data_IF_001362641483
#
_entry.id   IF_001362641483
#
_cell.length_a   1.000
_cell.length_b   1.000
_cell.length_c   1.000
_cell.angle_alpha   90.00
_cell.angle_beta   90.00
_cell.angle_gamma   90.00
#
_symmetry.space_group_name_H-M   'P 1'
#
loop_
_entity.id
_entity.type
_entity.pdbx_description
1 polymer ?
#
# COMPACT_ATOMS: atom_id res chain seq x y z
N UNK A 1 1.74 -17.84 -42.55
CA UNK A 1 0.45 -18.41 -42.73
C UNK A 1 -0.68 -18.53 -41.83
N UNK A 2 -0.89 -16.95 -41.54
CA UNK A 2 -2.36 -16.83 -40.08
C UNK A 2 -3.62 -16.60 -40.64
N UNK A 3 -4.27 -17.27 -40.47
CA UNK A 3 -5.87 -17.42 -40.85
C UNK A 3 -6.45 -16.53 -39.74
N UNK A 4 -7.66 -15.67 -40.56
CA UNK A 4 -7.95 -14.67 -39.99
C UNK A 4 -9.15 -14.88 -38.66
N UNK A 5 -9.52 -14.76 -37.98
CA UNK A 5 -10.81 -15.23 -37.02
C UNK A 5 -11.99 -14.52 -37.45
N UNK A 6 -13.28 -15.17 -37.65
CA UNK A 6 -14.13 -14.82 -38.11
C UNK A 6 -14.87 -13.72 -37.31
N UNK A 7 -14.92 -12.55 -37.96
CA UNK A 7 -15.84 -11.75 -37.30
C UNK A 7 -17.62 -11.88 -37.41
N UNK A 8 -18.14 -12.48 -36.34
CA UNK A 8 -19.99 -12.43 -36.33
C UNK A 8 -20.50 -11.41 -35.72
N UNK A 9 -20.53 -10.29 -35.53
CA UNK A 9 -21.33 -9.16 -35.38
C UNK A 9 -22.69 -9.69 -35.70
N UNK A 10 -23.45 -9.07 -34.69
CA UNK A 10 -25.32 -9.48 -34.74
C UNK A 10 -25.17 -8.46 -36.37
N UNK A 11 -25.61 -9.26 -37.11
CA UNK A 11 -26.41 -9.35 -38.78
C UNK A 11 -27.40 -8.58 -37.81
N UNK A 12 -28.11 -6.95 -37.88
CA UNK A 12 -29.37 -6.51 -37.86
C UNK A 12 -30.01 -6.41 -39.42
N UNK A 13 -30.76 -8.15 -39.23
CA UNK A 13 -31.65 -7.82 -40.17
C UNK A 13 -32.62 -6.80 -40.67
N UNK A 14 -33.20 -6.91 -42.05
CA UNK A 14 -33.85 -6.06 -42.64
C UNK A 14 -34.75 -5.38 -41.79
N UNK A 15 -34.85 -4.13 -41.51
CA UNK A 15 -36.31 -3.34 -40.34
C UNK A 15 -37.69 -4.21 -41.01
N UNK A 16 -37.85 -4.56 -40.86
CA UNK A 16 -39.43 -4.80 -41.02
C UNK A 16 -40.22 -3.66 -41.32
N UNK A 17 -40.45 -3.49 -42.86
CA UNK A 17 -41.28 -2.11 -43.41
C UNK A 17 -42.76 -2.32 -42.59
N UNK A 18 -43.30 -3.14 -42.39
CA UNK A 18 -44.69 -2.95 -41.89
C UNK A 18 -44.82 -2.70 -40.49
N UNK A 19 -43.78 -2.97 -39.55
CA UNK A 19 -43.22 -2.25 -38.14
C UNK A 19 -43.29 -0.33 -38.63
N UNK A 20 -43.00 0.12 -39.27
CA UNK A 20 -43.03 1.19 -39.47
C UNK A 20 -44.45 2.13 -39.57
N UNK A 21 -45.17 1.62 -40.00
CA UNK A 21 -46.74 2.14 -39.84
C UNK A 21 -47.59 2.35 -38.45
N UNK A 22 -47.22 1.22 -37.54
CA UNK A 22 -47.40 1.44 -36.53
C UNK A 22 -46.75 2.12 -35.41
N UNK A 23 -45.49 2.70 -35.80
CA UNK A 23 -44.10 3.90 -35.05
C UNK A 23 -45.23 4.84 -35.27
N UNK A 24 -45.84 5.28 -36.61
CA UNK A 24 -46.78 6.20 -36.71
C UNK A 24 -48.17 6.66 -36.40
N UNK A 25 -48.73 5.38 -36.00
CA UNK A 25 -49.71 5.70 -35.26
C UNK A 25 -49.96 5.63 -33.89
N UNK A 26 -48.53 5.72 -32.94
CA UNK A 26 -48.59 6.23 -31.35
C UNK A 26 -48.90 7.45 -31.43
N UNK A 27 -50.17 8.33 -30.64
CA UNK A 27 -50.70 8.85 -30.43
C UNK A 27 -49.39 10.13 -29.38
N UNK A 28 -49.62 10.98 -29.39
CA UNK A 28 -48.83 11.73 -28.11
C UNK A 28 -48.93 11.47 -26.78
N UNK A 29 -49.99 11.28 -26.31
CA UNK A 29 -50.84 10.49 -25.08
C UNK A 29 -50.12 8.91 -24.64
N UNK A 30 -49.87 8.39 -26.04
CA UNK A 30 -49.65 6.88 -25.48
C UNK A 30 -47.75 6.89 -25.25
N UNK A 31 -47.29 7.78 -25.85
CA UNK A 31 -45.32 8.14 -25.65
C UNK A 31 -45.71 8.61 -24.65
N UNK A 32 -46.45 9.87 -24.18
CA UNK A 32 -45.86 10.35 -22.77
C UNK A 32 -46.74 9.15 -21.63
N UNK A 33 -47.53 8.36 -21.77
CA UNK A 33 -48.00 7.40 -20.91
C UNK A 33 -47.21 6.08 -20.94
N UNK A 34 -46.43 5.64 -22.14
CA UNK A 34 -45.61 4.71 -21.92
C UNK A 34 -44.44 4.79 -22.02
N UNK A 35 -43.57 6.15 -22.04
CA UNK A 35 -42.14 6.08 -21.29
C UNK A 35 -41.82 5.48 -20.34
N UNK A 36 -40.07 5.17 -20.29
CA UNK A 36 -40.02 4.46 -19.66
C UNK A 36 -39.39 4.76 -18.35
N UNK A 37 -39.37 6.07 -18.68
CA UNK A 37 -39.40 7.39 -16.98
C UNK A 37 -40.79 7.85 -16.11
N UNK A 38 -40.94 8.21 -15.07
CA UNK A 38 -41.80 9.04 -14.64
C UNK A 38 -41.88 10.51 -15.54
N UNK A 39 -42.88 10.56 -15.35
CA UNK A 39 -43.26 12.19 -15.88
C UNK A 39 -44.22 12.95 -15.19
N UNK A 40 -44.16 13.96 -14.88
CA UNK A 40 -44.90 14.92 -13.79
C UNK A 40 -45.01 16.28 -14.28
N UNK A 41 -45.48 17.17 -14.64
CA UNK A 41 -45.83 18.87 -15.12
C UNK A 41 -46.64 19.26 -13.72
N UNK A 42 -46.43 20.32 -13.47
CA UNK A 42 -46.95 21.02 -12.09
C UNK A 42 -46.93 22.43 -12.58
N UNK A 43 -48.06 23.03 -11.95
CA UNK A 43 -48.04 24.43 -11.96
C UNK A 43 -46.66 25.37 -10.50
N UNK A 44 -46.63 26.43 -11.15
CA UNK A 44 -45.40 27.04 -10.51
C UNK A 44 -45.48 27.19 -9.03
N UNK A 45 -46.44 26.87 -8.41
CA UNK A 45 -47.00 25.99 -7.06
C UNK A 45 -46.77 25.02 -6.47
N UNK A 46 -46.44 24.42 -7.60
CA UNK A 46 -45.46 22.85 -7.58
C UNK A 46 -47.35 21.57 -7.33
N UNK A 47 -48.68 21.95 -7.87
CA UNK A 47 -49.73 21.38 -7.81
C UNK A 47 -49.71 20.79 -9.22
N UNK A 48 -49.78 19.78 -9.52
CA UNK A 48 -49.62 18.27 -10.27
C UNK A 48 -50.65 18.98 -11.31
N UNK A 49 -50.34 18.95 -12.26
CA UNK A 49 -50.76 19.12 -13.63
C UNK A 49 -51.59 18.08 -14.58
N UNK A 50 -50.29 17.53 -14.74
CA UNK A 50 -50.14 16.30 -15.65
C UNK A 50 -48.94 15.45 -14.85
N UNK A 51 -49.68 13.93 -15.48
CA UNK A 51 -48.78 13.04 -14.65
C UNK A 51 -49.48 11.79 -15.49
N UNK A 52 -47.73 11.00 -16.08
CA UNK A 52 -47.82 9.59 -16.68
C UNK A 52 -48.31 8.46 -16.02
N UNK A 53 -48.68 7.68 -16.77
CA UNK A 53 -49.04 6.05 -16.28
C UNK A 53 -47.86 5.39 -15.89
N UNK A 54 -46.66 5.29 -16.16
CA UNK A 54 -45.32 5.01 -15.73
C UNK A 54 -45.58 5.32 -13.80
N UNK A 55 -45.39 6.43 -14.18
CA UNK A 55 -44.99 7.11 -12.48
C UNK A 55 -46.24 6.81 -11.96
N UNK A 56 -47.45 7.25 -12.29
CA UNK A 56 -48.67 7.07 -11.43
C UNK A 56 -48.36 4.76 -10.70
N UNK A 57 -48.07 3.78 -11.89
CA UNK A 57 -47.96 2.86 -11.58
C UNK A 57 -46.68 2.35 -10.84
N UNK A 58 -45.61 3.37 -10.28
CA UNK A 58 -44.86 2.96 -9.62
C UNK A 58 -44.97 3.92 -8.20
N UNK A 59 -45.83 4.52 -8.17
CA UNK A 59 -46.13 5.38 -7.10
C UNK A 59 -47.38 4.59 -6.20
N UNK A 60 -48.27 3.91 -6.97
CA UNK A 60 -49.47 3.54 -6.64
C UNK A 60 -51.03 4.26 -6.62
N UNK A 61 -50.72 5.26 -7.03
CA UNK A 61 -51.74 6.58 -6.88
C UNK A 61 -52.82 6.12 -8.29
N UNK A 62 -53.74 6.50 -7.91
CA UNK A 62 -54.73 6.79 -9.15
C UNK A 62 -54.33 8.32 -10.01
N UNK A 63 -55.08 8.35 -10.69
CA UNK A 63 -54.76 9.62 -11.56
C UNK A 63 -56.00 10.52 -10.58
N UNK A 64 -57.04 10.07 -10.47
CA UNK A 64 -58.02 11.15 -9.25
C UNK A 64 -57.02 11.62 -8.41
N UNK A 65 -56.40 10.68 -7.49
CA UNK A 65 -55.91 11.17 -6.57
C UNK A 65 -54.84 12.00 -5.96
N UNK A 66 -54.66 12.50 -7.42
CA UNK A 66 -52.62 13.28 -7.54
C UNK A 66 -53.29 14.43 -8.48
N UNK A 67 -53.54 14.52 -9.36
CA UNK A 67 -54.09 15.72 -10.25
C UNK A 67 -54.94 16.86 -9.72
N UNK A 68 -54.24 18.03 -9.78
CA UNK A 68 -54.91 19.15 -8.79
C UNK A 68 -55.53 19.05 -7.18
N UNK A 69 -54.71 17.77 -6.76
CA UNK A 69 -54.82 17.32 -5.32
C UNK A 69 -53.74 17.75 -4.51
N UNK A 70 -52.22 17.05 -5.11
CA UNK A 70 -51.43 16.96 -4.68
C UNK A 70 -50.58 17.86 -4.82
N UNK A 71 -49.84 18.69 -4.21
CA UNK A 71 -47.80 19.22 -4.78
C UNK A 71 -47.19 17.97 -5.10
N UNK A 72 -45.74 18.18 -6.03
CA UNK A 72 -44.62 17.20 -6.37
C UNK A 72 -44.18 17.01 -5.00
N UNK A 73 -44.01 18.19 -4.10
CA UNK A 73 -43.62 17.88 -2.88
C UNK A 73 -44.42 17.10 -1.49
N UNK A 74 -45.32 16.81 -1.91
CA UNK A 74 -46.55 15.88 -1.13
C UNK A 74 -46.07 14.09 -1.39
N UNK A 75 -45.59 14.18 -2.79
CA UNK A 75 -45.06 12.44 -2.93
C UNK A 75 -43.49 12.24 -2.41
N UNK A 76 -42.94 13.30 -1.65
CA UNK A 76 -41.66 13.32 -0.72
C UNK A 76 -41.86 12.84 0.40
N UNK A 77 -40.35 11.74 0.71
CA UNK A 77 -40.55 11.38 2.07
C UNK A 77 -40.41 12.90 2.66
N UNK A 78 -40.30 13.24 4.25
CA UNK A 78 -39.72 13.93 5.05
C UNK A 78 -38.60 14.45 4.91
N UNK A 79 -37.80 14.15 4.33
CA UNK A 79 -36.32 14.46 4.11
C UNK A 79 -36.10 14.95 2.77
N UNK A 80 -36.91 14.29 1.97
CA UNK A 80 -37.21 15.10 0.50
C UNK A 80 -37.71 16.31 0.28
N UNK A 81 -38.69 16.52 1.33
CA UNK A 81 -39.51 17.63 1.10
C UNK A 81 -38.71 18.06 1.95
N UNK A 82 -38.22 18.66 3.03
CA UNK A 82 -36.93 19.57 3.50
C UNK A 82 -35.64 20.23 2.20
N UNK A 83 -34.89 18.98 1.91
CA UNK A 83 -34.48 19.36 0.61
C UNK A 83 -34.92 20.28 -0.72
N UNK A 84 -36.19 19.82 -0.71
CA UNK A 84 -37.17 20.34 -1.80
C UNK A 84 -37.17 21.66 -1.63
N UNK A 85 -37.69 22.01 -0.60
CA UNK A 85 -38.19 23.44 -0.05
C UNK A 85 -36.65 24.29 0.00
N UNK A 86 -36.05 24.16 0.67
CA UNK A 86 -34.51 24.35 1.22
C UNK A 86 -33.72 24.94 0.16
N UNK A 87 -32.98 23.63 -1.27
CA UNK A 87 -32.65 23.67 -1.94
C UNK A 87 -32.87 23.65 -3.11
N UNK A 88 -34.02 22.60 -3.90
CA UNK A 88 -34.24 21.95 -5.12
C UNK A 88 -35.19 23.31 -5.59
N UNK A 89 -36.22 23.99 -5.04
CA UNK A 89 -37.49 24.49 -5.54
C UNK A 89 -36.83 26.38 -5.76
N UNK A 90 -35.66 26.71 -5.04
CA UNK A 90 -34.71 28.08 -4.95
C UNK A 90 -34.04 27.83 -6.15
N UNK A 91 -33.04 26.74 -6.45
CA UNK A 91 -32.52 26.51 -7.38
C UNK A 91 -33.19 26.38 -8.64
N UNK A 92 -34.04 25.90 -8.77
CA UNK A 92 -34.76 25.73 -10.11
C UNK A 92 -35.30 27.34 -10.24
N UNK A 93 -35.96 27.87 -9.45
CA UNK A 93 -36.56 29.28 -9.63
C UNK A 93 -35.42 30.25 -10.15
N UNK A 94 -33.96 29.98 -9.41
CA UNK A 94 -33.07 31.29 -10.09
C UNK A 94 -32.30 30.59 -11.18
N UNK A 95 -32.51 29.15 -11.49
CA UNK A 95 -31.59 28.63 -12.82
C UNK A 95 -32.45 27.90 -14.18
N UNK A 96 -33.80 28.05 -14.03
CA UNK A 96 -35.31 27.35 -14.50
C UNK A 96 -34.35 25.69 -14.93
N UNK A 97 -33.72 25.05 -14.05
CA UNK A 97 -32.91 23.82 -14.55
C UNK A 97 -32.87 23.55 -13.67
N UNK A 98 -32.78 22.04 -13.08
CA UNK A 98 -32.03 21.29 -12.10
C UNK A 98 -31.96 20.07 -12.58
N UNK A 99 -30.75 19.00 -13.03
CA UNK A 99 -30.71 18.17 -13.37
C UNK A 99 -29.63 16.64 -12.62
N UNK A 100 -30.48 15.65 -12.21
CA UNK A 100 -30.15 14.76 -11.71
C UNK A 100 -30.15 14.48 -9.91
N UNK A 101 -30.72 15.01 -9.47
CA UNK A 101 -31.16 15.62 -8.23
C UNK A 101 -31.61 13.78 -7.27
N UNK A 102 -30.57 13.41 -6.35
CA UNK A 102 -31.21 11.88 -5.97
C UNK A 102 -32.30 12.37 -4.91
N UNK A 103 -33.33 11.45 -4.67
CA UNK A 103 -34.59 11.70 -4.14
C UNK A 103 -35.13 10.69 -3.65
N UNK A 104 -36.47 10.46 -2.97
CA UNK A 104 -37.08 9.38 -2.01
C UNK A 104 -38.52 10.08 -2.49
N UNK A 105 -39.02 9.29 -3.38
CA UNK A 105 -40.58 9.09 -3.49
C UNK A 105 -41.16 8.45 -2.03
N UNK A 106 -42.51 9.34 -1.69
CA UNK A 106 -43.19 7.71 -0.68
C UNK A 106 -44.59 7.55 -1.68
N UNK A 107 -44.91 5.88 -1.64
CA UNK A 107 -45.57 5.25 -2.26
C UNK A 107 -47.11 5.57 -1.53
N UNK A 108 -47.84 5.15 -1.74
CA UNK A 108 -49.53 4.93 -1.38
C UNK A 108 -49.50 4.09 -0.52
N UNK A 109 -48.73 2.79 -0.64
CA UNK A 109 -48.43 1.84 0.53
C UNK A 109 -47.49 2.23 1.61
N UNK A 110 -46.97 3.44 1.36
CA UNK A 110 -46.04 3.87 2.42
C UNK A 110 -44.36 3.46 2.17
N UNK A 111 -44.25 2.74 1.19
CA UNK A 111 -42.79 2.53 1.09
C UNK A 111 -41.94 3.30 0.19
N UNK A 112 -41.07 3.37 0.46
CA UNK A 112 -39.91 4.63 -0.32
C UNK A 112 -39.42 4.02 -2.09
N UNK A 113 -39.48 4.78 -2.56
CA UNK A 113 -38.80 4.91 -4.28
C UNK A 113 -37.87 5.54 -4.12
N UNK A 114 -36.48 5.35 -3.95
CA UNK A 114 -35.25 6.18 -4.55
C UNK A 114 -35.31 6.48 -6.16
N UNK A 115 -35.10 7.99 -6.46
CA UNK A 115 -35.42 8.31 -7.77
C UNK A 115 -34.36 9.44 -8.48
N UNK A 116 -33.85 9.57 -8.87
CA UNK A 116 -33.01 10.60 -10.08
C UNK A 116 -34.39 11.71 -10.37
N UNK A 117 -34.56 12.79 -9.99
CA UNK A 117 -35.25 13.66 -10.73
C UNK A 117 -34.33 15.13 -11.73
N UNK A 118 -34.96 15.18 -12.99
CA UNK A 118 -34.86 16.68 -13.74
C UNK A 118 -35.72 17.22 -13.61
N UNK A 119 -35.36 18.60 -13.37
CA UNK A 119 -36.79 19.56 -13.75
C UNK A 119 -36.51 20.73 -14.25
N UNK A 120 -37.04 20.85 -15.28
CA UNK A 120 -36.79 22.54 -16.36
C UNK A 120 -38.27 23.25 -15.86
N UNK A 121 -38.28 24.74 -16.05
CA UNK A 121 -39.43 25.62 -15.85
C UNK A 121 -39.84 25.92 -17.76
N UNK A 122 -41.03 25.28 -17.92
CA UNK A 122 -41.18 25.86 -19.02
C UNK A 122 -41.60 27.32 -19.20
N UNK A 123 -41.30 27.54 -19.90
CA UNK A 123 -41.41 29.86 -20.38
C UNK A 123 -42.31 29.86 -21.36
N UNK A 124 -43.50 30.75 -21.52
CA UNK A 124 -44.61 30.90 -22.73
C UNK A 124 -43.63 31.91 -23.56
N UNK A 125 -44.45 31.88 -24.88
CA UNK A 125 -44.02 32.93 -25.49
C UNK A 125 -43.64 34.35 -25.43
N UNK A 126 -43.97 34.63 -24.45
CA UNK A 126 -43.77 36.50 -23.74
C UNK A 126 -42.70 36.05 -22.67
N UNK A 127 -42.04 34.85 -22.79
CA UNK A 127 -40.54 34.66 -21.67
C UNK A 127 -41.15 34.70 -20.53
N UNK A 128 -42.66 34.14 -20.16
CA UNK A 128 -42.79 34.45 -18.85
C UNK A 128 -43.12 32.45 -17.70
N UNK A 129 -42.61 32.43 -16.97
CA UNK A 129 -42.99 30.88 -16.47
C UNK A 129 -44.19 30.61 -16.41
N UNK A 130 -44.38 28.94 -17.34
CA UNK A 130 -45.92 28.67 -17.14
C UNK A 130 -46.18 27.53 -16.29
N UNK A 131 -45.10 26.30 -16.20
CA UNK A 131 -45.14 24.86 -15.57
C UNK A 131 -43.84 25.14 -15.36
N UNK A 132 -43.69 23.54 -14.51
CA UNK A 132 -42.30 23.09 -13.98
C UNK A 132 -42.68 21.86 -14.63
N UNK A 133 -41.86 21.52 -15.36
CA UNK A 133 -41.25 19.89 -16.44
C UNK A 133 -40.78 18.91 -15.56
N UNK A 134 -41.05 17.97 -15.09
CA UNK A 134 -40.01 16.53 -14.15
C UNK A 134 -39.84 15.24 -14.73
N UNK A 135 -38.89 15.18 -14.87
CA UNK A 135 -38.64 13.65 -15.47
C UNK A 135 -38.15 13.17 -14.11
N UNK A 136 -38.49 12.05 -14.11
CA UNK A 136 -37.88 11.16 -12.99
C UNK A 136 -37.88 9.51 -13.59
N UNK A 137 -36.35 9.01 -13.17
CA UNK A 137 -35.96 7.91 -13.39
C UNK A 137 -36.10 7.10 -12.08
N UNK A 138 -36.19 5.48 -12.46
CA UNK A 138 -36.50 4.48 -11.01
C UNK A 138 -34.61 4.72 -10.21
N UNK A 139 -34.74 4.32 -9.76
CA UNK A 139 -32.84 4.70 -8.96
C UNK A 139 -33.03 3.54 -7.79
N UNK A 140 -33.56 2.32 -7.69
CA UNK A 140 -33.71 1.00 -7.27
C UNK A 140 -32.67 0.40 -7.42
N UNK A 141 -31.94 -0.20 -8.94
CA UNK A 141 -30.98 -0.82 -9.06
C UNK A 141 -29.60 -0.18 -8.93
N UNK A 142 -29.03 1.01 -9.35
CA UNK A 142 -28.65 2.03 -9.27
C UNK A 142 -27.78 2.59 -7.69
N UNK A 143 -28.82 2.30 -6.91
CA UNK A 143 -28.85 2.44 -5.25
C UNK A 143 -28.12 1.09 -4.37
N UNK A 144 -29.31 -0.12 -5.11
CA UNK A 144 -28.36 -1.21 -4.66
C UNK A 144 -27.30 -1.89 -5.41
N UNK A 145 -26.96 -1.42 -6.51
CA UNK A 145 -25.13 -1.94 -6.71
C UNK A 145 -24.53 -0.90 -6.15
N UNK A 146 -24.77 0.33 -5.98
CA UNK A 146 -23.59 1.44 -4.79
C UNK A 146 -23.50 0.79 -3.42
N UNK A 147 -24.62 0.39 -2.93
CA UNK A 147 -24.74 -0.30 -1.83
C UNK A 147 -23.99 -1.29 -1.49
N UNK A 148 -24.10 -2.21 -3.02
CA UNK A 148 -22.97 -3.14 -3.22
C UNK A 148 -21.64 -3.19 -3.33
N UNK A 149 -21.33 -1.85 -3.92
CA UNK A 149 -19.64 -1.90 -4.30
C UNK A 149 -19.25 -1.30 -2.94
N UNK A 150 -20.35 -0.35 -1.89
CA UNK A 150 -19.47 0.13 -0.84
C UNK A 150 -19.17 -0.83 0.13
N UNK A 151 -19.86 -1.94 0.02
CA UNK A 151 -19.57 -3.24 0.89
C UNK A 151 -18.73 -4.32 0.48
N UNK A 152 -18.72 -4.34 -0.51
CA UNK A 152 -17.22 -5.16 -1.16
C UNK A 152 -16.10 -4.33 -1.15
N UNK A 153 -16.20 -3.01 -1.61
CA UNK A 153 -15.10 -2.04 -0.86
C UNK A 153 -14.33 -2.32 0.46
N UNK A 154 -15.51 -2.20 1.55
CA UNK A 154 -15.02 -2.35 2.76
C UNK A 154 -14.66 -3.79 3.45
N UNK A 155 -14.97 -4.83 2.87
CA UNK A 155 -14.49 -6.11 3.46
C UNK A 155 -13.36 -6.21 2.62
N UNK A 156 -13.44 -5.67 1.55
CA UNK A 156 -11.53 -5.63 1.04
C UNK A 156 -10.60 -5.18 1.70
N UNK A 157 -10.79 -3.97 2.18
CA UNK A 157 -9.95 -3.00 2.81
C UNK A 157 -9.41 -3.33 4.33
N UNK A 158 -11.00 -4.15 4.60
CA UNK A 158 -10.41 -4.86 6.09
C UNK A 158 -9.39 -6.14 6.13
N UNK A 159 -10.05 -6.76 4.93
CA UNK A 159 -9.02 -8.48 4.96
C UNK A 159 -7.47 -7.65 4.37
N UNK A 160 -7.16 -6.54 3.80
CA UNK A 160 -5.64 -5.73 3.34
C UNK A 160 -5.46 -5.84 4.64
N UNK A 161 -6.44 -4.88 5.56
CA UNK A 161 -5.14 -4.65 6.89
C UNK A 161 -5.47 -5.77 8.30
N UNK A 162 -6.34 -6.44 7.77
CA UNK A 162 -5.84 -7.88 8.47
C UNK A 162 -4.24 -8.46 7.83
N UNK A 163 -4.75 -9.11 7.01
CA UNK A 163 -3.21 -8.95 6.48
C UNK A 163 -2.14 -8.40 6.47
N UNK A 164 -2.30 -7.05 6.72
CA UNK A 164 -0.94 -6.43 7.02
C UNK A 164 -0.64 -6.29 8.34
N UNK A 165 -1.52 -6.71 9.12
CA UNK A 165 -1.01 -7.21 10.66
C UNK A 165 -0.47 -8.44 10.78
N UNK A 166 -0.55 -9.39 9.91
CA UNK A 166 -0.41 -10.62 9.97
C UNK A 166 1.37 -10.50 9.41
N UNK A 167 1.61 -9.87 8.62
CA UNK A 167 3.02 -10.12 7.78
C UNK A 167 3.97 -9.05 9.03
N UNK A 168 3.24 -8.31 9.18
CA UNK A 168 3.88 -7.25 10.33
C UNK A 168 4.32 -7.78 11.88
N UNK A 169 3.55 -9.13 12.24
CA UNK A 169 3.57 -10.00 13.41
C UNK A 169 4.75 -11.05 12.43
N UNK A 170 4.68 -11.47 11.38
CA UNK A 170 6.02 -12.33 10.63
C UNK A 170 7.09 -11.51 10.89
N UNK A 171 7.21 -10.28 10.36
CA UNK A 171 8.21 -9.84 10.30
C UNK A 171 9.12 -9.25 11.89
N UNK A 172 8.40 -8.87 12.66
CA UNK A 172 8.81 -9.17 14.51
C UNK A 172 9.09 -10.09 15.09
N UNK A 173 8.64 -11.30 14.34
CA UNK A 173 9.40 -12.76 15.19
C UNK A 173 10.00 -13.34 13.96
N UNK A 174 10.57 -12.42 12.66
CA UNK A 174 12.03 -12.71 12.17
C UNK A 174 13.31 -11.55 12.77
N UNK A 175 12.45 -10.97 13.36
CA UNK A 175 14.16 -9.58 13.59
C UNK A 175 14.30 -10.20 15.48
N UNK A 176 15.21 -9.51 16.24
CA UNK A 176 15.57 -9.65 17.67
C UNK A 176 14.63 -8.16 17.73
N UNK A 177 13.54 -8.29 19.05
CA UNK A 177 12.70 -7.22 19.61
C UNK A 177 13.85 -6.51 20.12
N UNK A 178 15.01 -6.54 20.81
CA UNK A 178 16.02 -6.07 21.64
C UNK A 178 17.40 -6.99 21.22
N UNK A 179 18.56 -5.82 20.75
CA UNK A 179 19.98 -6.37 20.89
C UNK A 179 20.30 -6.02 22.11
N UNK A 180 20.75 -7.01 22.55
CA UNK A 180 21.86 -7.43 23.37
C UNK A 180 23.35 -6.35 23.72
N UNK A 181 23.70 -5.70 24.62
CA UNK A 181 24.95 -5.34 24.46
C UNK A 181 25.59 -5.68 25.32
N UNK A 182 27.20 -5.96 24.66
CA UNK A 182 28.53 -6.60 25.12
C UNK A 182 28.59 -5.87 26.15
N UNK A 183 29.00 -6.36 27.12
CA UNK A 183 29.97 -5.34 28.75
C UNK A 183 30.81 -3.85 28.00
N UNK A 184 30.25 -2.76 28.43
CA UNK A 184 31.36 -2.10 27.97
C UNK A 184 30.98 -1.38 26.29
N UNK A 185 30.02 -1.93 25.81
CA UNK A 185 29.51 -1.25 24.58
C UNK A 185 27.86 -0.73 24.41
N UNK A 186 27.43 -0.32 23.49
CA UNK A 186 26.36 0.52 23.17
C UNK A 186 25.91 -0.04 21.73
N UNK A 187 24.91 -0.65 21.30
CA UNK A 187 24.20 -1.16 20.32
C UNK A 187 22.74 -0.62 19.52
N UNK A 188 23.01 -0.56 18.77
CA UNK A 188 21.48 0.52 18.26
C UNK A 188 21.38 -0.29 16.89
N UNK A 189 19.76 -0.32 16.38
CA UNK A 189 19.61 -0.89 15.07
C UNK A 189 18.12 0.13 14.75
N UNK A 190 18.48 -0.17 13.32
CA UNK A 190 16.97 0.80 13.04
C UNK A 190 16.61 -0.56 11.06
N UNK A 191 15.14 -0.67 11.46
CA UNK A 191 14.60 -1.26 10.28
C UNK A 191 13.65 -0.11 9.78
N UNK A 192 13.78 -0.41 8.61
CA UNK A 192 12.97 -0.14 7.61
C UNK A 192 12.17 -0.89 6.26
N UNK A 193 10.87 -0.96 6.47
CA UNK A 193 10.31 -1.70 5.20
C UNK A 193 10.21 -0.56 3.99
N UNK A 194 10.33 -1.49 2.47
CA UNK A 194 10.04 -0.69 1.81
C UNK A 194 8.50 -0.67 1.42
N UNK A 195 7.87 -2.00 1.70
CA UNK A 195 6.51 -2.28 1.56
C UNK A 195 5.62 -2.52 2.92
N UNK A 196 4.89 -1.96 3.33
CA UNK A 196 4.03 -2.31 4.37
C UNK A 196 2.73 -3.87 3.66
N UNK A 197 3.38 -4.32 2.54
CA UNK A 197 2.43 -5.23 1.87
C UNK A 197 3.13 -6.76 1.90
N UNK A 198 4.20 -6.36 2.19
CA UNK A 198 5.44 -6.97 1.87
C UNK A 198 6.04 -7.83 3.02
N UNK A 199 6.88 -9.03 2.99
CA UNK A 199 7.90 -9.29 4.20
C UNK A 199 9.25 -8.95 3.49
N UNK A 200 10.11 -8.12 4.20
CA UNK A 200 11.16 -7.89 3.72
C UNK A 200 12.73 -8.75 3.88
N UNK A 201 13.52 -8.71 2.84
CA UNK A 201 14.67 -9.57 3.14
C UNK A 201 15.67 -8.48 3.85
N UNK A 202 16.22 -8.22 4.82
CA UNK A 202 16.85 -7.56 5.64
C UNK A 202 16.75 -8.63 7.10
N UNK A 203 17.61 -9.17 7.43
CA UNK A 203 17.60 -9.75 8.46
C UNK A 203 19.01 -9.12 9.26
N UNK A 204 19.30 -9.65 10.55
CA UNK A 204 20.55 -8.63 11.21
C UNK A 204 20.44 -9.67 12.95
N UNK A 205 21.25 -10.27 13.83
CA UNK A 205 21.56 -10.48 14.98
C UNK A 205 22.63 -10.04 16.14
N UNK A 206 22.57 -9.98 17.30
CA UNK A 206 23.61 -9.69 17.97
C UNK A 206 23.36 -10.73 19.08
N UNK A 207 24.20 -11.56 19.41
CA UNK A 207 23.81 -12.50 20.61
C UNK A 207 25.24 -12.87 20.70
N UNK A 208 25.18 -13.54 22.48
CA UNK A 208 26.33 -13.60 23.40
C UNK A 208 26.86 -15.12 22.78
N UNK A 209 28.11 -15.34 22.68
CA UNK A 209 28.59 -16.96 22.66
C UNK A 209 29.54 -17.47 24.08
N UNK A 210 30.23 -17.97 23.45
CA UNK A 210 31.38 -18.50 24.68
C UNK A 210 32.12 -18.24 25.08
N UNK A 211 33.21 -17.94 26.11
CA UNK A 211 34.26 -17.71 26.50
C UNK A 211 34.14 -15.57 26.26
N UNK A 212 32.72 -15.37 26.70
CA UNK A 212 32.43 -13.93 26.79
C UNK A 212 32.50 -13.11 25.10
N UNK A 213 32.56 -14.52 23.77
CA UNK A 213 32.76 -13.67 22.45
C UNK A 213 31.10 -13.46 22.48
N UNK A 214 30.96 -12.64 21.12
CA UNK A 214 29.42 -12.08 20.44
C UNK A 214 29.35 -12.47 19.24
N UNK A 215 28.79 -13.10 18.38
CA UNK A 215 28.33 -13.55 17.04
C UNK A 215 27.59 -11.94 17.26
N UNK A 216 27.89 -11.68 15.62
CA UNK A 216 26.42 -10.81 15.22
C UNK A 216 26.75 -10.58 13.43
N UNK A 217 25.40 -10.31 12.81
CA UNK A 217 25.48 -10.21 11.63
C UNK A 217 24.70 -9.43 10.80
N UNK A 218 24.36 -8.98 9.76
CA UNK A 218 23.65 -8.13 8.95
C UNK A 218 23.55 -8.94 7.67
N UNK A 219 22.58 -9.35 6.97
CA UNK A 219 22.22 -9.57 5.65
C UNK A 219 21.44 -9.51 4.89
N UNK A 220 20.91 -9.74 3.70
CA UNK A 220 19.83 -9.11 3.06
C UNK A 220 19.42 -10.70 1.80
N UNK A 221 18.28 -11.25 2.03
CA UNK A 221 17.60 -12.17 1.13
C UNK A 221 17.07 -11.82 0.25
N UNK A 222 17.60 -12.39 -0.95
CA UNK A 222 16.92 -11.82 -2.15
C UNK A 222 15.68 -12.40 -2.41
N UNK A 223 14.58 -11.21 -2.77
CA UNK A 223 13.48 -11.64 -3.00
C UNK A 223 12.64 -11.11 -1.86
N UNK A 224 10.93 -11.02 -1.91
CA UNK A 224 10.50 -10.39 -0.63
C UNK A 224 9.09 -11.36 -0.74
N UNK A 225 8.69 -11.30 0.21
CA UNK A 225 7.36 -12.35 1.17
C UNK A 225 8.23 -13.58 2.03
N UNK A 226 6.62 -14.36 1.68
CA UNK A 226 7.13 -15.29 2.33
C UNK A 226 8.34 -16.52 2.21
N UNK A 227 8.68 -16.38 1.16
CA UNK A 227 9.89 -17.37 0.34
C UNK A 227 11.05 -16.49 0.90
N UNK A 228 10.79 -15.71 1.27
CA UNK A 228 12.21 -14.91 1.59
C UNK A 228 12.26 -14.82 2.90
N UNK A 229 11.20 -14.60 4.38
CA UNK A 229 10.71 -14.87 5.45
C UNK A 229 11.61 -16.47 5.67
N UNK A 230 10.82 -17.36 5.18
CA UNK A 230 11.49 -18.85 5.41
C UNK A 230 13.19 -18.88 5.24
N UNK A 231 13.82 -17.75 4.24
CA UNK A 231 15.60 -18.21 3.96
C UNK A 231 15.33 -17.38 5.08
N UNK A 232 15.46 -16.14 5.21
CA UNK A 232 15.41 -14.67 6.48
C UNK A 232 15.78 -15.99 7.95
N UNK A 233 14.48 -16.99 8.14
CA UNK A 233 14.56 -18.02 9.68
C UNK A 233 15.60 -18.36 9.02
N UNK A 234 15.79 -19.30 8.49
CA UNK A 234 17.17 -20.77 7.99
C UNK A 234 18.61 -19.86 8.30
N UNK A 235 18.38 -18.47 7.70
CA UNK A 235 19.77 -17.87 8.12
C UNK A 235 20.66 -17.60 9.38
N UNK A 236 19.27 -17.11 9.78
CA UNK A 236 19.56 -16.46 11.23
C UNK A 236 19.79 -17.62 12.33
N UNK A 237 19.18 -18.70 12.37
CA UNK A 237 19.24 -19.69 12.63
C UNK A 237 20.41 -20.87 12.58
N UNK A 238 20.70 -20.96 11.15
CA UNK A 238 21.87 -21.77 10.71
C UNK A 238 23.15 -21.25 11.58
N UNK A 239 23.37 -19.60 11.43
CA UNK A 239 24.27 -18.66 11.82
C UNK A 239 24.40 -18.60 13.04
N UNK A 240 23.05 -18.59 13.74
CA UNK A 240 23.84 -18.50 15.86
C UNK A 240 24.10 -20.40 16.08
N UNK A 241 23.17 -21.00 15.24
CA UNK A 241 23.63 -22.67 15.90
C UNK A 241 25.59 -22.88 15.24
N UNK A 242 25.58 -22.39 13.94
CA UNK A 242 27.16 -22.57 13.57
C UNK A 242 28.06 -22.14 14.68
N UNK A 243 27.80 -20.84 14.35
CA UNK A 243 28.76 -19.98 15.29
C UNK A 243 28.73 -20.43 17.42
N UNK A 244 27.69 -20.85 17.63
CA UNK A 244 27.92 -21.29 18.96
C UNK A 244 28.60 -22.78 19.43
N UNK A 245 28.87 -23.79 18.27
CA UNK A 245 29.61 -24.75 17.71
C UNK A 245 31.33 -24.53 17.87
N UNK A 246 31.47 -23.62 16.22
CA UNK A 246 32.44 -23.12 15.88
C UNK A 246 32.91 -22.06 16.03
N UNK A 247 33.50 -20.48 16.66
CA UNK A 247 33.09 -19.12 16.53
C UNK A 247 34.03 -18.59 15.43
N UNK A 248 34.04 -19.54 13.82
CA UNK A 248 34.82 -18.95 12.91
C UNK A 248 34.07 -18.57 11.79
N UNK A 249 33.76 -16.82 11.51
CA UNK A 249 32.75 -17.01 10.86
C UNK A 249 32.87 -17.04 9.42
N UNK A 250 33.96 -17.81 8.77
CA UNK A 250 33.92 -18.20 7.69
C UNK A 250 33.57 -19.87 7.57
N UNK A 251 33.83 -20.61 8.77
CA UNK A 251 33.02 -21.90 9.11
C UNK A 251 31.46 -21.71 8.98
N UNK A 252 31.38 -21.00 9.54
CA UNK A 252 29.62 -20.48 9.35
C UNK A 252 28.99 -20.30 8.51
N UNK A 253 29.66 -19.24 7.63
CA UNK A 253 29.11 -19.13 6.26
C UNK A 253 29.22 -20.11 5.47
N UNK A 254 30.08 -20.99 5.09
CA UNK A 254 30.11 -21.97 4.55
C UNK A 254 28.51 -22.99 5.12
N UNK A 255 28.86 -22.98 6.39
CA UNK A 255 27.57 -24.19 6.68
C UNK A 255 25.98 -23.69 6.42
N UNK A 256 25.87 -21.77 6.18
CA UNK A 256 24.99 -21.39 5.55
C UNK A 256 25.09 -21.60 4.50
N UNK A 257 25.73 -21.56 3.50
CA UNK A 257 26.22 -21.97 2.09
C UNK A 257 25.24 -23.24 1.78
N UNK A 258 25.96 -24.13 2.17
CA UNK A 258 25.49 -25.86 2.17
C UNK A 258 24.07 -25.70 2.50
N UNK A 259 23.17 -25.14 3.53
CA UNK A 259 21.82 -25.09 3.52
C UNK A 259 20.78 -24.66 2.85
N UNK A 260 21.42 -23.41 2.74
CA UNK A 260 20.75 -23.06 1.51
C UNK A 260 21.08 -23.69 0.09
N UNK A 261 22.04 -23.88 -0.47
CA UNK A 261 22.35 -24.43 -1.62
C UNK A 261 21.83 -25.94 -2.07
N UNK A 262 21.45 -26.83 -0.94
CA UNK A 262 20.81 -27.69 -0.66
C UNK A 262 19.17 -27.51 -1.09
N UNK A 263 18.42 -26.58 -0.63
CA UNK A 263 17.20 -26.01 -0.50
C UNK A 263 17.04 -25.48 -2.19
N UNK A 264 17.58 -25.16 -3.04
CA UNK A 264 18.02 -24.32 -4.24
C UNK A 264 17.88 -25.27 -5.18
N UNK A 265 18.43 -26.17 -5.00
CA UNK A 265 18.15 -27.82 -5.79
C UNK A 265 16.30 -28.20 -6.10
N UNK A 266 15.37 -27.65 -5.09
CA UNK A 266 14.24 -28.21 -4.67
C UNK A 266 13.17 -27.15 -4.97
N UNK A 267 13.60 -26.15 -5.91
CA UNK A 267 12.57 -24.93 -6.78
C UNK A 267 12.60 -23.67 -6.79
N UNK A 268 13.49 -23.28 -4.96
CA UNK A 268 13.37 -21.48 -4.94
C UNK A 268 14.81 -21.26 -5.15
N UNK A 269 14.95 -20.33 -5.63
CA UNK A 269 16.06 -19.84 -5.70
C UNK A 269 16.80 -18.73 -4.63
N UNK A 270 17.11 -19.61 -3.08
CA UNK A 270 17.54 -18.86 -2.29
C UNK A 270 18.73 -18.86 -1.75
N UNK A 271 19.25 -17.86 -2.04
CA UNK A 271 20.56 -16.97 -1.35
C UNK A 271 20.20 -15.45 -0.88
N UNK A 272 21.49 -15.05 -0.34
CA UNK A 272 21.50 -14.14 0.66
C UNK A 272 22.93 -13.55 0.41
N UNK A 273 22.99 -12.01 0.85
CA UNK A 273 24.19 -11.36 1.17
C UNK A 273 24.31 -11.49 2.78
N UNK A 274 25.23 -11.61 3.02
CA UNK A 274 25.73 -11.28 4.52
C UNK A 274 27.00 -11.10 5.06
N UNK A 275 27.37 -10.20 5.70
CA UNK A 275 28.29 -9.65 6.81
C UNK A 275 27.91 -10.71 8.18
N UNK A 276 29.00 -11.47 8.73
CA UNK A 276 29.18 -12.21 9.99
C UNK A 276 30.51 -11.75 10.76
N UNK A 277 30.30 -11.38 12.11
CA UNK A 277 31.24 -10.98 12.28
C UNK A 277 31.32 -12.05 13.53
N UNK A 278 32.45 -12.12 14.67
CA UNK A 278 33.15 -12.29 15.71
C UNK A 278 33.89 -11.48 16.51
N UNK A 279 32.98 -10.80 17.65
CA UNK A 279 33.63 -10.06 18.48
C UNK A 279 34.46 -10.78 19.71
N UNK A 280 35.80 -10.66 20.01
CA UNK A 280 36.52 -11.51 20.91
C UNK A 280 36.77 -10.13 21.75
N UNK A 281 36.71 -9.98 23.61
CA UNK A 281 36.90 -8.86 24.08
C UNK A 281 38.46 -9.21 24.09
N UNK A 282 39.19 -8.21 24.67
CA UNK A 282 40.94 -7.86 24.81
C UNK A 282 41.16 -7.45 26.02
N UNK A 283 42.27 -6.90 26.67
CA UNK A 283 42.07 -5.99 27.72
C UNK A 283 42.05 -4.26 27.67
N UNK A 284 42.47 -4.83 26.24
CA UNK A 284 42.81 -2.86 25.81
C UNK A 284 41.63 -2.69 24.98
N UNK A 285 40.04 -3.53 24.60
CA UNK A 285 39.13 -3.53 23.95
C UNK A 285 38.65 -4.63 23.27
N UNK A 286 38.44 -4.56 21.90
CA UNK A 286 38.10 -5.89 21.27
C UNK A 286 38.52 -6.10 20.44
N UNK A 287 38.70 -7.50 19.28
CA UNK A 287 38.93 -7.72 18.19
C UNK A 287 37.58 -8.48 17.54
N UNK A 288 38.08 -7.76 16.00
CA UNK A 288 36.62 -8.08 15.43
C UNK A 288 37.14 -9.23 14.35
N UNK A 289 36.60 -10.14 13.56
CA UNK A 289 36.81 -11.41 12.84
C UNK A 289 35.35 -11.00 11.90
N UNK A 290 35.63 -10.67 10.86
CA UNK A 290 34.49 -10.34 9.78
C UNK A 290 34.57 -11.46 8.77
N UNK A 291 33.53 -12.10 8.14
CA UNK A 291 33.56 -12.99 6.96
C UNK A 291 32.45 -12.33 6.41
N UNK A 292 32.80 -12.45 5.17
CA UNK A 292 31.71 -11.70 3.89
C UNK A 292 31.50 -12.36 2.82
N UNK A 293 29.62 -12.63 2.74
CA UNK A 293 29.30 -13.36 1.48
C UNK A 293 28.17 -12.12 0.47
N UNK A 294 29.16 -11.14 -0.11
CA UNK A 294 28.47 -10.16 -0.87
C UNK A 294 28.15 -9.44 -0.32
N UNK A 295 27.80 -8.90 1.22
CA UNK A 295 27.52 -7.82 1.65
C UNK A 295 28.07 -6.58 1.48
N UNK A 296 27.14 -5.40 1.85
CA UNK A 296 28.54 -4.37 1.98
C UNK A 296 29.23 -4.24 2.84
N UNK A 297 30.31 -3.15 2.75
CA UNK A 297 31.82 -3.56 3.85
C UNK A 297 30.92 -2.67 4.97
N UNK A 298 31.07 -2.86 6.43
CA UNK A 298 30.74 -2.24 7.09
C UNK A 298 31.68 -1.23 7.30
N UNK A 299 31.55 0.36 7.62
CA UNK A 299 32.08 0.83 7.96
C UNK A 299 32.67 1.33 9.63
N UNK A 300 33.90 1.48 9.88
CA UNK A 300 34.42 1.59 10.71
C UNK A 300 34.82 3.20 11.30
N UNK A 301 34.30 3.66 12.50
CA UNK A 301 34.79 5.03 12.79
C UNK A 301 35.34 5.27 14.16
N UNK A 302 36.88 5.52 14.00
CA UNK A 302 37.92 5.77 14.38
C UNK A 302 37.32 6.78 15.84
N UNK A 303 37.86 6.55 16.71
CA UNK A 303 38.05 7.73 18.17
C UNK A 303 38.59 8.63 17.48
N UNK A 304 39.60 9.10 16.40
CA UNK A 304 40.48 9.86 16.16
C UNK A 304 39.42 10.80 14.97
N UNK A 305 38.49 10.90 14.62
CA UNK A 305 37.29 10.62 13.75
C UNK A 305 37.60 10.28 12.18
N UNK A 306 38.61 9.25 12.02
CA UNK A 306 38.63 8.72 11.09
C UNK A 306 37.37 7.55 10.20
N UNK A 307 37.32 7.09 9.26
CA UNK A 307 35.82 6.73 9.28
C UNK A 307 36.90 5.37 8.06
N UNK A 308 36.65 4.44 8.01
CA UNK A 308 37.55 2.98 7.30
C UNK A 308 36.87 2.12 6.92
N UNK A 309 36.65 2.04 5.84
CA UNK A 309 35.84 0.77 5.08
C UNK A 309 36.59 -0.71 5.66
N UNK A 310 35.51 -1.64 6.15
CA UNK A 310 36.32 -2.57 6.29
C UNK A 310 35.89 -4.05 5.26
N UNK A 311 36.57 -3.69 4.12
CA UNK A 311 35.66 -4.90 2.64
C UNK A 311 36.39 -6.10 3.13
N UNK A 312 35.35 -6.99 2.90
CA UNK A 312 35.53 -8.59 2.90
C UNK A 312 35.55 -8.82 1.27
N UNK A 313 36.92 -8.33 0.67
CA UNK A 313 37.04 -8.14 -0.71
C UNK A 313 37.01 -9.39 -1.21
N UNK A 314 36.15 -9.96 -2.28
CA UNK A 314 36.17 -11.23 -3.03
C UNK A 314 35.43 -12.00 -2.38
N UNK A 315 34.54 -12.15 -1.50
CA UNK A 315 33.50 -12.88 -0.96
C UNK A 315 32.28 -12.69 -2.32
N UNK A 316 31.29 -14.11 -1.96
CA UNK A 316 30.16 -14.12 -2.89
C UNK A 316 28.95 -14.29 -2.01
N UNK A 317 27.87 -14.11 -3.06
CA UNK A 317 26.59 -14.61 -2.44
C UNK A 317 26.60 -15.75 -1.88
N UNK A 318 25.73 -16.52 -0.88
CA UNK A 318 25.86 -17.55 -0.15
C UNK A 318 24.51 -17.92 -0.42
N UNK A 319 24.52 -19.61 -0.64
CA UNK A 319 23.41 -20.30 -1.43
C UNK A 319 23.33 -20.16 -2.96
N UNK A 320 23.62 -19.14 -3.46
CA UNK A 320 24.30 -19.69 -4.89
C UNK A 320 25.22 -19.92 -5.44
N UNK A 321 26.04 -20.59 -5.48
CA UNK A 321 26.98 -21.32 -5.24
C UNK A 321 27.45 -22.24 -5.22
N UNK A 322 27.67 -23.85 -5.28
CA UNK A 322 28.03 -24.56 -4.35
C UNK A 322 29.49 -24.60 -4.12
N UNK A 323 30.24 -23.63 -4.07
CA UNK A 323 31.39 -23.71 -3.63
C UNK A 323 31.57 -22.21 -3.61
N UNK A 324 31.40 -21.15 -2.48
CA UNK A 324 31.52 -19.87 -2.33
C UNK A 324 32.79 -19.65 -2.08
N UNK A 325 33.25 -18.22 -2.05
CA UNK A 325 34.76 -17.44 -1.84
C UNK A 325 33.90 -16.50 -0.60
N UNK A 326 34.69 -17.00 0.50
CA UNK A 326 34.38 -16.19 1.63
C UNK A 326 35.79 -15.68 2.08
N UNK A 327 35.37 -14.59 2.18
CA UNK A 327 36.80 -14.04 2.62
C UNK A 327 36.85 -13.27 3.94
N UNK A 328 37.45 -12.92 4.44
CA UNK A 328 37.58 -12.86 5.80
C UNK A 328 38.69 -11.73 6.04
N UNK A 329 38.19 -10.67 7.38
CA UNK A 329 38.85 -9.84 7.76
C UNK A 329 39.28 -9.55 8.99
N UNK A 330 40.07 -9.56 10.10
CA UNK A 330 40.00 -9.25 11.40
C UNK A 330 40.99 -7.61 11.65
N UNK A 331 40.41 -7.10 12.67
CA UNK A 331 40.78 -5.69 12.85
C UNK A 331 40.30 -5.06 14.47
N UNK A 332 41.42 -4.42 15.12
CA UNK A 332 40.93 -4.07 16.63
C UNK A 332 39.79 -3.27 16.56
N UNK A 333 39.06 -3.36 17.43
CA UNK A 333 37.65 -2.61 18.10
C UNK A 333 38.54 -1.77 18.94
N UNK A 334 38.90 -0.23 19.07
CA UNK A 334 39.49 0.09 20.25
C UNK A 334 38.70 1.16 21.11
N UNK A 335 38.60 1.62 22.63
CA UNK A 335 37.81 2.42 23.22
C UNK A 335 37.47 3.86 22.50
N UNK A 336 36.17 3.89 22.52
CA UNK A 336 35.54 5.13 21.21
C UNK A 336 35.27 4.73 19.52
N UNK A 337 35.96 3.70 19.28
CA UNK A 337 34.95 3.15 18.31
C UNK A 337 33.85 2.81 17.85
N UNK A 338 33.34 2.85 16.89
CA UNK A 338 32.21 2.57 16.17
C UNK A 338 31.92 1.74 14.96
N UNK A 339 31.83 0.67 15.02
CA UNK A 339 31.34 -0.28 13.68
C UNK A 339 30.00 -0.13 13.40
N UNK A 340 29.77 0.33 12.19
CA UNK A 340 28.34 -0.10 11.52
C UNK A 340 28.70 -0.71 10.42
N UNK A 341 27.03 -1.39 10.48
CA UNK A 341 26.36 -2.40 9.54
C UNK A 341 25.28 -1.89 8.36
N UNK A 342 25.51 -1.98 7.34
CA UNK A 342 23.95 -1.67 6.69
C UNK A 342 23.62 -2.48 5.49
N UNK A 343 22.53 -2.32 5.37
CA UNK A 343 22.07 -2.93 4.01
C UNK A 343 22.51 -2.44 2.58
N UNK A 344 22.20 -2.94 1.36
CA UNK A 344 22.63 -1.92 0.18
C UNK A 344 21.36 -1.28 -0.16
N UNK A 345 19.61 -1.39 0.60
CA UNK A 345 19.23 -0.16 0.52
C UNK A 345 19.27 1.11 1.26
N UNK A 346 20.18 1.04 1.98
CA UNK A 346 21.11 2.70 2.16
C UNK A 346 21.71 2.82 1.09
N UNK A 347 22.41 2.16 0.54
CA UNK A 347 23.20 2.87 -0.31
C UNK A 347 21.92 3.05 -1.95
N UNK A 348 20.97 2.30 -2.17
CA UNK A 348 20.13 2.77 -3.46
C UNK A 348 19.37 3.83 -3.00
N UNK A 349 19.50 4.13 -1.64
CA UNK A 349 18.38 5.57 -1.77
C UNK A 349 18.62 6.28 -2.10
N UNK A 350 17.31 6.97 -3.06
CA UNK A 350 17.42 8.36 -3.86
C UNK A 350 16.99 9.81 -3.18
N UNK A 351 17.81 10.40 -3.66
CA UNK A 351 17.62 11.90 -2.79
C UNK A 351 17.33 12.49 -4.51
N UNK A 352 15.72 13.46 -4.39
CA UNK A 352 15.40 14.16 -5.17
C UNK A 352 14.75 13.40 -6.76
N UNK A 353 14.57 14.06 -7.32
CA UNK A 353 13.77 13.85 -8.68
C UNK A 353 15.25 13.41 -9.23
N UNK A 354 16.36 13.58 -9.20
CA UNK A 354 17.83 12.38 -9.82
C UNK A 354 17.40 10.85 -9.56
N UNK A 355 18.30 10.62 -10.52
CA UNK A 355 18.11 8.99 -10.89
C UNK A 355 19.57 8.41 -9.88
N UNK A 356 20.49 9.45 -9.00
CA UNK A 356 21.69 8.69 -8.84
C UNK A 356 21.33 8.15 -7.34
N UNK A 357 22.08 7.25 -7.20
CA UNK A 357 21.78 6.54 -5.65
C UNK A 357 23.05 7.70 -4.75
N UNK A 358 22.17 7.24 -3.35
CA UNK A 358 23.10 7.42 -2.45
C UNK A 358 24.82 7.13 -2.08
N UNK A 359 24.69 5.75 -2.60
CA UNK A 359 26.11 5.28 -2.85
C UNK A 359 27.45 5.54 -1.43
N UNK A 360 28.15 4.43 -1.93
CA UNK A 360 29.34 4.13 -0.67
C UNK A 360 30.17 5.79 -0.42
N UNK A 361 30.38 6.29 -1.28
CA UNK A 361 31.33 7.59 -0.88
C UNK A 361 30.99 8.80 -0.18
N UNK A 362 29.43 8.56 -0.44
CA UNK A 362 28.34 9.85 -0.31
C UNK A 362 28.36 9.19 1.39
N UNK A 363 28.01 8.04 1.82
CA UNK A 363 28.22 7.24 3.01
C UNK A 363 29.07 7.80 3.89
N UNK A 364 30.44 7.21 3.38
CA UNK A 364 31.53 7.46 4.00
C UNK A 364 31.97 9.17 4.58
N UNK A 365 31.38 10.28 3.69
CA UNK A 365 31.53 11.17 3.09
C UNK A 365 30.84 12.16 4.93
N UNK A 366 29.06 10.91 4.70
CA UNK A 366 28.07 11.50 5.66
C UNK A 366 28.90 11.21 7.19
N UNK A 367 29.25 9.78 7.20
CA UNK A 367 29.75 9.55 8.41
C UNK A 367 31.15 10.29 9.15
N UNK A 368 31.98 10.17 8.35
CA UNK A 368 33.54 11.23 8.63
C UNK A 368 33.09 12.95 9.19
N UNK A 369 31.65 13.16 9.05
CA UNK A 369 31.20 14.49 9.57
C UNK A 369 30.58 14.22 10.99
N UNK A 370 30.34 12.72 11.22
CA UNK A 370 29.40 12.41 12.34
C UNK A 370 31.15 12.02 13.68
N UNK A 371 31.82 11.17 12.84
CA UNK A 371 33.24 10.52 14.02
C UNK A 371 33.71 11.80 14.53
N UNK A 372 34.20 11.43 15.65
CA UNK A 372 33.87 10.13 16.40
C UNK A 372 32.25 9.99 17.27
N UNK A 373 31.44 9.23 17.16
CA UNK A 373 30.45 9.13 17.24
C UNK A 373 30.05 7.86 18.16
N UNK A 374 28.79 7.52 19.05
CA UNK A 374 28.50 6.25 19.70
C UNK A 374 27.17 5.52 18.48
N UNK A 375 26.81 4.08 18.71
CA UNK A 375 26.28 3.26 18.22
C UNK A 375 24.73 4.08 17.95
N UNK A 376 24.17 4.35 19.15
CA UNK A 376 22.92 5.34 19.17
C UNK A 376 22.80 6.25 18.35
N UNK A 377 23.70 7.39 18.51
CA UNK A 377 23.90 8.62 17.90
C UNK A 377 24.44 8.35 16.41
N UNK A 378 24.67 7.22 16.11
CA UNK A 378 25.28 7.47 14.62
C UNK A 378 23.58 6.77 14.22
N UNK A 379 23.31 5.40 14.56
CA UNK A 379 22.05 5.07 13.95
C UNK A 379 20.58 6.10 13.91
N UNK A 380 20.77 7.01 14.50
CA UNK A 380 19.58 7.86 14.74
C UNK A 380 20.59 8.91 13.41
N UNK A 381 21.56 9.68 13.46
CA UNK A 381 21.80 10.14 12.38
C UNK A 381 21.75 10.13 10.74
N UNK A 382 21.62 8.36 11.12
CA UNK A 382 21.43 7.83 9.11
C UNK A 382 19.84 7.37 9.61
N UNK A 383 19.53 7.51 10.46
CA UNK A 383 17.81 7.48 10.18
C UNK A 383 16.80 9.03 9.99
N UNK A 384 17.91 10.25 10.70
CA UNK A 384 17.61 11.31 10.12
C UNK A 384 17.71 12.05 8.33
N UNK A 385 18.61 11.16 8.25
CA UNK A 385 19.07 10.73 6.65
C UNK A 385 18.08 10.30 5.98
N UNK A 386 17.79 9.41 6.06
CA UNK A 386 17.02 8.62 5.36
C UNK A 386 15.63 9.31 5.56
N UNK A 387 15.45 9.81 6.29
CA UNK A 387 13.30 10.92 6.40
C UNK A 387 13.87 11.73 5.36
N UNK A 388 14.99 12.16 4.86
CA UNK A 388 15.20 13.44 3.86
C UNK A 388 15.23 12.78 2.68
N UNK A 389 15.12 11.34 2.52
CA UNK A 389 15.14 10.53 0.80
C UNK A 389 13.67 10.45 0.27
N UNK A 390 12.98 11.24 -0.81
CA UNK A 390 11.78 10.77 -1.02
C UNK A 390 11.31 9.70 -1.10
N UNK A 391 12.23 8.58 -1.70
CA UNK A 391 11.48 7.30 -1.72
C UNK A 391 12.61 6.50 -1.40
N UNK A 392 12.47 5.00 -0.02
CA UNK A 392 13.36 3.92 -0.33
C UNK A 392 13.00 3.04 -1.06
N UNK A 393 13.73 2.70 -1.94
CA UNK A 393 13.21 1.17 -3.19
C UNK A 393 13.21 -0.10 -2.36
N UNK A 394 14.29 -0.13 -1.41
CA UNK A 394 14.29 -1.55 -0.79
C UNK A 394 14.37 -1.15 0.49
N UNK A 395 14.61 -2.43 1.40
CA UNK A 395 14.79 -2.67 2.59
C UNK A 395 15.88 -2.06 3.19
N UNK A 396 16.11 -1.42 4.45
CA UNK A 396 17.09 -1.01 4.85
C UNK A 396 17.03 -1.56 6.48
N UNK A 397 18.33 -2.36 6.75
CA UNK A 397 18.72 -2.10 7.81
C UNK A 397 20.06 -1.78 8.12
N UNK A 398 20.14 -1.02 9.67
CA UNK A 398 21.37 -0.68 9.95
C UNK A 398 21.97 -1.52 10.96
N UNK A 399 22.28 -1.68 11.68
CA UNK A 399 23.27 -2.11 13.02
C UNK A 399 24.79 -1.58 13.22
N UNK A 400 24.45 -0.96 14.40
CA UNK A 400 26.03 -0.08 15.16
C UNK A 400 25.98 -0.94 16.35
N UNK A 401 27.54 -0.98 16.41
CA UNK A 401 28.24 -1.38 17.74
C UNK A 401 29.10 -0.19 18.02
N UNK A 402 29.40 0.32 19.44
CA UNK A 402 30.34 1.40 19.74
C UNK A 402 30.93 0.86 21.22
N UNK A 403 32.12 1.00 21.62
CA UNK A 403 33.13 0.93 22.31
C UNK A 403 33.13 1.60 23.32
N UNK A 404 32.75 1.83 24.30
CA UNK A 404 32.82 2.86 25.18
C UNK A 404 34.15 3.74 25.65
N UNK A 405 34.06 5.11 25.47
CA UNK A 405 35.65 5.41 25.44
C UNK A 405 36.35 5.34 26.93
N UNK A 406 35.91 5.27 27.86
CA UNK A 406 36.08 5.02 28.78
C UNK A 406 36.56 3.41 29.68
N UNK A 407 36.13 2.81 28.28
CA UNK A 407 36.18 1.19 28.65
C UNK A 407 37.98 0.74 29.48
N UNK A 408 37.82 -0.11 29.87
CA UNK A 408 39.11 -0.73 30.73
C UNK A 408 39.96 -1.16 29.54
#
# INVERSE_FOLDING_TARGET
MSDPLPRTGPQCGPWDAAAFPAMLEDNIDDLYDGAPCGNVSTLLDGTIAKINATLLGWLGYTREDVIGRKRFSDLLTVGGKLYHETHFAPTLQMQGEINGVALELRRADGSRLPVLVTSLVKTGSDGQPLLIRTTIFDARERRAYEQELLHARREADAERERLRGLIAGLQRSLLPDTLPAPPHMQTSTYYHMASADRIGGDFYDLYPLAAGRWGFFLGDVCGKGLAAAATTAAARHTLRTATAYDPDPAAALAHLNAVLYQDHRSRSHRHCTVILGILTPTPTGGSITLAGGGHPAPMLLRADGTVEPQPTTGGTIIGGLHTPRIATRTFPLEPGDTLILYSDGLLEARSGLGAEHFGEESLQAFLARLAPTTAPAAVNALTELLATFERLDDDVALMAVSLDADAP
#
